data_IF_693718941713
#
_entry.id   IF_693718941713
#
_cell.length_a   1.000
_cell.length_b   1.000
_cell.length_c   1.000
_cell.angle_alpha   90.00
_cell.angle_beta   90.00
_cell.angle_gamma   90.00
#
_symmetry.space_group_name_H-M   'P 1'
#
loop_
_entity.id
_entity.type
_entity.pdbx_description
1 polymer ?
#
# COMPACT_ATOMS: atom_id res chain seq x y z
N UNK A 1 -44.02 -38.53 30.80
CA UNK A 1 -43.40 -38.61 29.12
C UNK A 1 -43.54 -36.93 28.52
N UNK A 2 -42.33 -36.95 28.67
CA UNK A 2 -41.11 -35.65 28.20
C UNK A 2 -41.65 -35.63 26.84
N UNK A 3 -41.95 -33.92 26.53
CA UNK A 3 -41.85 -33.21 25.17
C UNK A 3 -40.94 -32.49 25.57
N UNK A 4 -39.71 -31.69 25.88
CA UNK A 4 -39.22 -30.96 25.32
C UNK A 4 -38.60 -30.11 23.73
N UNK A 5 -39.45 -29.47 23.38
CA UNK A 5 -39.42 -29.09 21.77
C UNK A 5 -37.69 -28.74 22.09
N UNK A 6 -36.49 -29.34 20.89
CA UNK A 6 -35.78 -28.31 20.78
C UNK A 6 -35.54 -28.36 19.39
N UNK A 7 -35.02 -26.98 18.89
CA UNK A 7 -34.20 -26.39 17.47
C UNK A 7 -35.40 -25.06 17.18
N UNK A 8 -34.52 -24.13 16.88
CA UNK A 8 -33.07 -24.02 16.40
C UNK A 8 -32.54 -22.65 16.97
N UNK A 9 -31.36 -22.65 17.30
CA UNK A 9 -30.19 -21.55 17.32
C UNK A 9 -29.95 -21.03 15.98
N UNK A 10 -30.30 -20.44 15.23
CA UNK A 10 -29.69 -20.50 14.18
C UNK A 10 -28.24 -19.52 14.43
N UNK A 11 -27.32 -20.24 14.16
CA UNK A 11 -26.04 -19.44 14.35
C UNK A 11 -25.69 -19.10 13.14
N UNK A 12 -25.67 -17.61 12.75
CA UNK A 12 -25.47 -16.86 11.76
C UNK A 12 -24.08 -17.02 11.50
N UNK A 13 -23.87 -17.83 10.55
CA UNK A 13 -21.72 -17.34 10.76
C UNK A 13 -21.89 -15.57 10.52
N UNK A 14 -20.91 -15.62 11.41
CA UNK A 14 -20.79 -14.09 11.22
C UNK A 14 -19.80 -14.23 9.66
N UNK A 15 -20.04 -13.93 8.77
CA UNK A 15 -19.76 -13.67 7.84
C UNK A 15 -18.92 -11.73 7.66
N UNK A 16 -17.82 -12.28 8.02
CA UNK A 16 -16.88 -10.89 7.95
C UNK A 16 -16.72 -10.67 6.95
N UNK A 17 -16.85 -9.78 6.10
CA UNK A 17 -16.35 -9.39 5.26
C UNK A 17 -15.49 -9.27 4.58
N UNK A 18 -14.38 -9.32 3.64
CA UNK A 18 -13.28 -9.18 3.56
C UNK A 18 -12.73 -7.92 3.37
N UNK A 19 -13.60 -6.96 3.83
CA UNK A 19 -13.48 -5.74 3.59
C UNK A 19 -13.15 -5.24 4.93
N UNK A 20 -13.88 -5.29 6.12
CA UNK A 20 -13.31 -4.93 7.69
C UNK A 20 -12.15 -6.28 7.94
N UNK A 21 -11.82 -6.53 7.21
CA UNK A 21 -10.48 -7.33 8.02
C UNK A 21 -9.23 -6.73 7.35
N UNK A 22 -9.23 -6.22 6.41
CA UNK A 22 -8.58 -5.09 5.24
C UNK A 22 -8.57 -4.29 6.05
N UNK A 23 -9.85 -3.59 6.17
CA UNK A 23 -9.95 -1.81 6.65
C UNK A 23 -8.70 -2.52 8.52
N UNK A 24 -9.00 -3.10 9.20
CA UNK A 24 -8.30 -3.54 10.31
C UNK A 24 -6.36 -3.91 9.57
N UNK A 25 -6.11 -4.66 8.96
CA UNK A 25 -4.92 -4.24 8.61
C UNK A 25 -4.43 -3.47 7.77
N UNK A 26 -5.11 -2.17 7.48
CA UNK A 26 -4.57 -1.10 6.63
C UNK A 26 -4.09 -0.50 7.91
N UNK A 27 -5.39 0.00 8.59
CA UNK A 27 -4.91 0.47 9.79
C UNK A 27 -3.86 0.45 10.61
N UNK A 28 -3.52 -1.00 11.01
CA UNK A 28 -2.42 -1.29 11.65
C UNK A 28 -1.41 -1.08 11.13
N UNK A 29 -1.06 -1.38 10.05
CA UNK A 29 0.07 -1.18 9.29
C UNK A 29 0.31 -0.01 8.73
N UNK A 30 -0.49 1.13 8.69
CA UNK A 30 -0.13 2.31 8.71
C UNK A 30 0.56 3.16 9.79
N UNK A 31 -0.31 2.65 11.09
CA UNK A 31 0.02 3.20 12.52
C UNK A 31 1.58 2.28 12.76
N UNK A 32 1.78 1.20 12.39
CA UNK A 32 2.99 0.55 12.97
C UNK A 32 4.20 0.18 11.98
N UNK A 33 3.74 0.62 10.81
CA UNK A 33 5.11 0.75 9.49
C UNK A 33 6.08 1.69 9.49
N UNK A 34 6.76 1.78 8.88
CA UNK A 34 8.11 2.43 8.58
C UNK A 34 7.76 3.63 7.61
N UNK A 35 7.82 4.68 7.98
CA UNK A 35 7.27 6.22 7.49
C UNK A 35 8.56 6.07 6.62
N UNK A 36 8.33 6.49 5.30
CA UNK A 36 9.50 7.03 4.52
C UNK A 36 9.40 8.70 4.52
N UNK A 37 10.83 9.14 4.66
CA UNK A 37 11.29 10.24 4.35
C UNK A 37 10.95 11.12 3.38
N UNK A 38 9.95 11.95 2.72
CA UNK A 38 9.91 12.79 1.52
C UNK A 38 10.54 13.48 0.75
N UNK A 39 12.36 13.28 1.11
CA UNK A 39 13.88 13.35 0.17
C UNK A 39 13.43 12.35 -0.42
N UNK A 40 13.38 10.96 -0.01
CA UNK A 40 13.88 9.45 -0.51
C UNK A 40 12.36 8.98 -0.38
N UNK A 41 11.65 9.17 -1.74
CA UNK A 41 10.49 8.03 -1.52
C UNK A 41 9.98 7.83 -2.51
N UNK A 42 10.40 8.26 -3.76
CA UNK A 42 9.95 7.85 -5.17
C UNK A 42 10.88 6.49 -5.71
N UNK A 43 9.89 5.55 -6.24
CA UNK A 43 10.29 4.59 -6.06
C UNK A 43 9.83 4.57 -7.85
N UNK A 44 10.34 3.54 -8.41
CA UNK A 44 10.11 3.07 -9.94
C UNK A 44 9.55 1.50 -9.95
N UNK A 45 8.49 1.40 -10.64
CA UNK A 45 7.97 -0.43 -10.97
C UNK A 45 9.20 -0.77 -11.80
N UNK A 46 9.12 -1.73 -11.29
CA UNK A 46 10.03 -2.62 -11.98
C UNK A 46 9.76 -4.21 -12.62
N UNK A 47 10.37 -4.80 -13.24
CA UNK A 47 10.07 -6.12 -13.50
C UNK A 47 9.15 -6.67 -14.91
N UNK A 48 8.49 -7.16 -14.50
CA UNK A 48 7.65 -7.51 -15.95
C UNK A 48 5.83 -7.63 -15.28
N UNK A 49 5.42 -7.10 -16.44
CA UNK A 49 4.14 -7.55 -16.17
C UNK A 49 3.41 -6.84 -15.19
N UNK A 50 2.27 -6.41 -15.07
CA UNK A 50 1.20 -5.46 -14.43
C UNK A 50 2.02 -5.45 -12.37
N UNK A 51 1.70 -4.45 -11.84
CA UNK A 51 1.98 -4.62 -10.15
C UNK A 51 0.74 -3.89 -9.83
N UNK A 52 -0.21 -5.23 -9.21
CA UNK A 52 -1.43 -5.07 -8.35
C UNK A 52 -1.40 -3.88 -7.31
N UNK A 53 -2.25 -3.15 -7.13
CA UNK A 53 -2.24 -2.62 -6.01
C UNK A 53 -3.30 -3.58 -4.78
N UNK A 54 -3.38 -3.39 -3.73
CA UNK A 54 -4.16 -3.87 -2.90
C UNK A 54 -4.65 -2.43 -1.58
N UNK A 55 -5.79 -3.00 -0.87
CA UNK A 55 -5.94 -2.29 -0.35
C UNK A 55 -5.33 -2.20 1.35
N UNK A 56 -5.20 -3.02 1.75
CA UNK A 56 -4.06 -3.68 2.33
C UNK A 56 -2.47 -4.35 2.39
N UNK A 57 -1.54 -4.51 3.24
CA UNK A 57 -0.54 -5.18 2.84
C UNK A 57 -0.60 -6.86 2.86
N UNK A 58 -1.91 -7.38 2.21
CA UNK A 58 -2.26 -9.09 2.02
C UNK A 58 -2.77 -9.01 1.06
N UNK A 59 -2.67 -10.35 0.37
CA UNK A 59 -2.90 -10.67 -0.84
C UNK A 59 -4.63 -10.80 -0.74
N UNK A 60 -5.01 -11.26 -0.06
CA UNK A 60 -6.79 -11.08 0.14
C UNK A 60 -7.32 -10.08 -0.27
N UNK A 61 -6.77 -9.05 0.26
CA UNK A 61 -6.99 -7.22 -0.01
C UNK A 61 -6.84 -6.77 -1.42
N UNK A 62 -6.52 -7.74 -2.77
CA UNK A 62 -6.38 -7.38 -4.03
C UNK A 62 -7.46 -6.37 -4.42
N UNK A 63 -7.36 -5.13 -4.59
CA UNK A 63 -8.19 -4.42 -5.72
C UNK A 63 -7.89 -4.47 -7.04
N UNK A 64 -9.08 -5.59 -7.53
CA UNK A 64 -9.47 -5.85 -9.25
C UNK A 64 -9.10 -4.79 -9.97
N UNK A 65 -8.18 -5.33 -10.95
CA UNK A 65 -8.32 -4.22 -12.27
C UNK A 65 -7.54 -2.60 -11.83
N UNK A 66 -7.01 -2.58 -10.51
CA UNK A 66 -6.28 -1.64 -10.13
C UNK A 66 -4.55 -2.05 -10.07
N UNK A 67 -3.91 -1.49 -11.27
CA UNK A 67 -2.38 -1.79 -11.13
C UNK A 67 -1.69 -0.38 -12.05
N UNK A 68 -0.61 -0.77 -11.91
CA UNK A 68 0.40 0.00 -12.21
C UNK A 68 1.20 -0.86 -13.46
N UNK A 69 2.29 -0.05 -14.31
CA UNK A 69 3.18 -1.05 -14.83
C UNK A 69 4.54 -0.52 -15.20
N UNK A 70 5.79 -1.52 -15.52
CA UNK A 70 7.29 -1.21 -15.10
C UNK A 70 7.27 0.17 -16.16
N UNK A 71 8.07 1.22 -15.46
CA UNK A 71 8.91 2.15 -15.61
C UNK A 71 7.52 3.42 -14.90
N UNK A 72 6.67 2.89 -14.23
CA UNK A 72 5.97 4.27 -13.08
C UNK A 72 6.45 4.75 -12.41
N UNK A 73 6.54 5.58 -11.93
CA UNK A 73 6.60 6.29 -10.61
C UNK A 73 6.36 6.09 -9.81
N UNK A 74 5.96 5.64 -8.87
CA UNK A 74 5.46 5.75 -7.21
C UNK A 74 6.03 6.48 -5.99
N UNK A 75 4.99 6.91 -5.25
CA UNK A 75 5.51 7.80 -4.30
C UNK A 75 4.96 7.08 -3.04
N UNK A 76 6.16 7.10 -2.03
CA UNK A 76 6.20 5.65 -0.68
C UNK A 76 5.63 6.45 0.56
N UNK A 77 4.53 5.55 1.02
CA UNK A 77 4.70 6.41 2.83
C UNK A 77 4.42 5.60 4.15
N UNK A 78 4.53 4.61 3.63
CA UNK A 78 4.70 3.37 5.11
C UNK A 78 4.82 2.25 4.38
N UNK A 79 6.17 1.67 4.89
CA UNK A 79 6.49 0.32 4.59
C UNK A 79 6.13 -0.65 5.95
N UNK A 80 5.76 -1.88 5.11
CA UNK A 80 5.12 -3.13 6.26
C UNK A 80 5.00 -4.34 5.62
N UNK A 81 5.77 -5.00 6.28
CA UNK A 81 5.78 -6.67 6.21
C UNK A 81 5.94 -7.09 4.35
N UNK A 82 6.84 -6.67 3.88
CA UNK A 82 6.97 -6.50 2.82
C UNK A 82 5.83 -5.86 1.54
N UNK A 83 5.13 -5.25 2.05
CA UNK A 83 5.06 -3.97 1.34
C UNK A 83 4.53 -2.91 1.66
N UNK A 84 4.62 -1.58 0.47
CA UNK A 84 4.49 -0.57 0.27
C UNK A 84 3.15 0.44 -0.16
N UNK A 85 2.68 0.97 1.27
CA UNK A 85 1.74 1.96 0.87
C UNK A 85 2.73 2.86 -0.24
N UNK A 86 1.25 3.12 -1.03
CA UNK A 86 2.36 3.96 -2.31
C UNK A 86 0.79 4.79 -2.79
N UNK A 87 1.46 5.76 -3.44
CA UNK A 87 0.56 7.18 -4.63
C UNK A 87 1.02 7.13 -6.12
N UNK A 88 0.14 6.31 -6.65
CA UNK A 88 0.75 6.91 -8.29
C UNK A 88 -0.28 8.06 -8.38
N UNK A 89 0.65 8.84 -9.52
CA UNK A 89 0.30 10.26 -10.03
C UNK A 89 -0.34 9.64 -11.62
N UNK A 90 -0.93 9.62 -12.24
CA UNK A 90 -1.19 9.96 -14.05
C UNK A 90 -0.64 11.21 -14.66
N UNK A 91 -0.47 10.50 -15.52
CA UNK A 91 -0.43 12.26 -16.45
C UNK A 91 -1.22 12.75 -16.60
N UNK A 92 -2.74 12.52 -16.64
CA UNK A 92 -3.86 13.41 -17.04
C UNK A 92 -4.42 13.95 -16.02
N UNK A 93 -3.41 13.73 -14.67
CA UNK A 93 -4.03 13.77 -12.71
C UNK A 93 -4.65 13.22 -11.57
N UNK A 94 -4.94 11.89 -12.83
CA UNK A 94 -5.98 11.04 -11.72
C UNK A 94 -4.68 10.22 -10.55
N UNK A 95 -5.39 9.90 -9.37
CA UNK A 95 -4.71 9.62 -8.43
C UNK A 95 -5.20 8.21 -7.83
N UNK A 96 -3.95 6.92 -7.96
CA UNK A 96 -4.56 5.70 -6.97
C UNK A 96 -3.73 5.72 -6.15
N UNK A 97 -4.07 5.22 -4.45
CA UNK A 97 -3.49 5.06 -3.48
C UNK A 97 -3.61 3.43 -3.15
N UNK A 98 -2.75 2.79 -2.22
CA UNK A 98 -2.53 1.61 -2.30
C UNK A 98 -1.73 0.86 -1.70
N UNK A 99 -1.43 -0.38 -1.23
CA UNK A 99 -0.75 -1.71 -1.24
C UNK A 99 0.01 -2.04 -2.59
N UNK A 100 1.58 -2.00 -2.52
CA UNK A 100 2.16 -2.83 -3.55
C UNK A 100 3.40 -3.39 -2.93
N UNK A 101 3.54 -5.02 -3.65
CA UNK A 101 4.55 -5.69 -3.20
C UNK A 101 6.20 -4.95 -3.69
N UNK A 102 7.09 -4.76 -2.21
CA UNK A 102 7.99 -4.03 -2.44
C UNK A 102 9.50 -4.04 -3.05
N UNK A 103 9.36 -5.88 -3.93
CA UNK A 103 10.34 -6.71 -4.06
C UNK A 103 10.28 -6.36 -5.89
N UNK A 104 9.03 -5.07 -6.38
CA UNK A 104 8.62 -4.85 -7.45
C UNK A 104 9.39 -3.44 -7.86
N UNK A 105 9.80 -2.73 -6.64
CA UNK A 105 9.97 -1.27 -6.45
C UNK A 105 11.17 -1.41 -6.40
N UNK A 106 12.06 -0.26 -7.48
CA UNK A 106 13.47 0.20 -7.80
C UNK A 106 13.23 1.40 -6.69
N UNK A 107 14.48 1.66 -5.83
CA UNK A 107 14.62 3.17 -5.37
C UNK A 107 14.90 4.15 -6.42
N UNK A 108 14.61 5.06 -6.41
CA UNK A 108 15.50 6.08 -7.55
C UNK A 108 16.34 7.15 -6.50
N UNK A 109 16.30 6.99 -5.28
CA UNK A 109 17.25 8.32 -4.61
C UNK A 109 16.75 9.41 -4.57
N UNK A 110 15.10 9.38 -4.77
CA UNK A 110 14.36 11.08 -4.91
C UNK A 110 13.80 11.28 -3.78
N UNK A 111 13.29 12.39 -3.73
CA UNK A 111 12.05 12.61 -2.93
C UNK A 111 10.84 13.40 -3.81
N UNK A 112 9.84 14.08 -3.16
CA UNK A 112 8.85 14.66 -3.81
C UNK A 112 9.25 15.95 -3.34
N UNK A 113 9.54 15.69 -2.45
CA UNK A 113 10.09 16.96 -1.27
C UNK A 113 11.68 17.16 -1.64
N UNK A 114 12.14 18.64 -1.83
CA UNK A 114 13.29 18.59 -2.44
C UNK A 114 14.19 18.84 -0.76
N UNK A 115 15.76 18.04 -0.92
CA UNK A 115 16.70 18.44 0.02
C UNK A 115 17.66 19.29 0.35
N UNK A 116 16.60 20.22 0.91
CA UNK A 116 17.41 21.73 1.11
C UNK A 116 18.55 21.53 1.90
N UNK A 117 19.18 20.52 2.53
CA UNK A 117 20.39 20.32 3.03
C UNK A 117 21.13 20.24 2.17
N UNK A 118 21.42 18.87 1.62
CA UNK A 118 22.15 18.70 0.08
C UNK A 118 22.08 19.61 -0.67
N UNK A 119 21.06 20.32 -1.21
CA UNK A 119 21.36 21.54 -2.20
C UNK A 119 22.35 22.77 -1.33
N UNK A 120 22.46 23.65 -0.31
CA UNK A 120 23.32 23.80 0.50
C UNK A 120 24.74 23.93 0.61
N UNK A 121 24.49 22.07 0.54
CA UNK A 121 26.25 21.61 0.53
C UNK A 121 26.68 22.13 -0.98
N UNK A 122 26.01 21.37 -1.64
CA UNK A 122 26.14 21.56 -3.53
C UNK A 122 26.75 22.90 -3.46
N UNK A 123 26.06 23.77 -3.33
CA UNK A 123 26.27 25.24 -3.79
C UNK A 123 27.41 25.77 -2.90
N UNK A 124 28.31 25.29 -1.56
CA UNK A 124 29.31 26.11 -0.88
C UNK A 124 30.32 25.01 -1.40
N UNK A 125 30.44 24.00 -2.48
CA UNK A 125 31.52 23.11 -3.10
C UNK A 125 31.61 23.59 -4.56
N UNK A 126 30.72 24.54 -5.10
CA UNK A 126 31.04 25.85 -6.27
C UNK A 126 31.71 26.68 -6.51
#
# INVERSE_FOLDING_TARGET
MTRTLIALLVALPFFSSANDICQDLDSTATKKGISFDNTDNVFKVGGEGRLQFYSAPDKKCLEKGVFVIPGNSLYAYVEYHGYYSVMYLSDDGDQVTGWVEKDRLIDMHKGIAPDYNQDAQQKKSN
#
